data_IF_635725984984
#
_entry.id   IF_635725984984
#
_cell.length_a   1.000
_cell.length_b   1.000
_cell.length_c   1.000
_cell.angle_alpha   90.00
_cell.angle_beta   90.00
_cell.angle_gamma   90.00
#
_symmetry.space_group_name_H-M   'P 1'
#
loop_
_entity.id
_entity.type
_entity.pdbx_description
1 polymer ?
#
# COMPACT_ATOMS: atom_id res chain seq x y z
N UNK A 1 29.74 -59.71 32.23
CA UNK A 1 28.94 -57.92 31.66
C UNK A 1 30.60 -57.04 31.52
N UNK A 2 30.55 -56.50 30.68
CA UNK A 2 29.66 -56.56 29.41
C UNK A 2 30.44 -56.21 28.27
N UNK A 3 30.33 -57.13 26.97
CA UNK A 3 30.88 -57.28 25.84
C UNK A 3 30.70 -56.07 24.76
N UNK A 4 28.74 -55.71 25.22
CA UNK A 4 27.67 -54.90 24.75
C UNK A 4 27.92 -53.45 24.61
N UNK A 5 29.15 -53.38 25.75
CA UNK A 5 29.38 -51.43 26.06
C UNK A 5 29.84 -50.58 24.95
N UNK A 6 31.04 -51.53 24.07
CA UNK A 6 31.89 -51.20 23.13
C UNK A 6 30.85 -50.36 21.65
N UNK A 7 29.95 -51.23 21.61
CA UNK A 7 29.22 -51.12 20.22
C UNK A 7 28.32 -50.34 19.87
N UNK A 8 27.84 -49.60 21.29
CA UNK A 8 27.20 -48.68 21.05
C UNK A 8 26.78 -47.54 21.92
N UNK A 9 28.32 -46.84 21.69
CA UNK A 9 28.52 -45.81 22.46
C UNK A 9 28.42 -44.48 21.04
N UNK A 10 27.67 -44.32 20.91
CA UNK A 10 27.25 -43.39 19.85
C UNK A 10 26.55 -42.59 21.10
N UNK A 11 27.37 -41.34 21.36
CA UNK A 11 26.87 -39.90 21.43
C UNK A 11 25.70 -39.72 20.74
N UNK A 12 24.49 -39.67 21.67
CA UNK A 12 22.99 -39.44 20.97
C UNK A 12 23.42 -37.96 21.46
N UNK A 13 23.89 -36.85 20.62
CA UNK A 13 23.68 -35.64 19.88
C UNK A 13 22.17 -35.28 20.29
N UNK A 14 21.87 -34.83 21.35
CA UNK A 14 20.63 -34.12 21.25
C UNK A 14 19.99 -33.31 20.57
N UNK A 15 18.76 -32.96 20.11
CA UNK A 15 18.94 -32.42 19.12
C UNK A 15 18.78 -31.09 19.74
N UNK A 16 19.81 -30.14 19.28
CA UNK A 16 19.35 -28.52 19.91
C UNK A 16 18.11 -27.67 19.56
N UNK A 17 16.92 -28.16 20.48
CA UNK A 17 15.83 -27.75 20.10
C UNK A 17 16.02 -25.88 19.85
N UNK A 18 16.56 -25.48 18.43
CA UNK A 18 16.00 -24.03 18.38
C UNK A 18 14.74 -23.74 18.90
N UNK A 19 14.67 -23.23 19.92
CA UNK A 19 13.51 -22.49 20.33
C UNK A 19 13.20 -21.56 19.33
N UNK A 20 12.26 -21.72 18.43
CA UNK A 20 11.82 -21.08 17.71
C UNK A 20 10.96 -19.73 18.68
N UNK A 21 12.01 -18.42 18.69
CA UNK A 21 11.93 -17.40 20.00
C UNK A 21 10.04 -16.86 18.68
N UNK A 22 8.85 -17.15 18.57
CA UNK A 22 7.75 -17.25 18.47
C UNK A 22 7.74 -15.10 18.76
N UNK A 23 8.48 -14.98 17.54
CA UNK A 23 8.08 -13.18 17.36
C UNK A 23 6.66 -12.87 17.76
N UNK A 24 6.95 -11.87 18.77
CA UNK A 24 5.82 -11.43 19.29
C UNK A 24 4.49 -10.99 18.27
N UNK A 25 3.31 -11.50 18.49
CA UNK A 25 2.33 -10.71 17.69
C UNK A 25 2.47 -9.46 18.14
N UNK A 26 2.85 -8.69 16.57
CA UNK A 26 2.44 -7.19 16.71
C UNK A 26 0.86 -6.70 16.79
N UNK A 27 1.51 -6.11 18.48
CA UNK A 27 0.02 -5.23 18.67
C UNK A 27 -0.79 -4.46 17.56
N UNK A 28 -2.46 -4.94 17.55
CA UNK A 28 -2.56 -4.02 17.42
C UNK A 28 -2.57 -2.52 16.78
N UNK A 29 -1.71 -2.37 16.03
CA UNK A 29 -1.17 -1.14 15.56
C UNK A 29 -2.43 -0.14 15.07
N UNK A 30 -2.50 1.20 15.95
CA UNK A 30 -3.73 1.92 16.03
C UNK A 30 -4.13 2.66 14.46
N UNK A 31 -5.48 3.31 14.97
CA UNK A 31 -6.49 4.16 13.91
C UNK A 31 -5.29 4.33 12.79
N UNK A 32 -3.93 4.60 12.74
CA UNK A 32 -3.52 5.50 11.55
C UNK A 32 -2.60 4.58 11.28
N UNK A 33 -3.09 3.25 9.91
CA UNK A 33 -2.55 2.72 9.80
C UNK A 33 -2.93 2.71 7.84
N UNK A 34 -1.71 2.36 6.97
CA UNK A 34 -2.23 2.18 5.54
C UNK A 34 -2.40 0.54 5.33
N UNK A 35 -3.19 -0.35 4.72
CA UNK A 35 -3.90 -1.47 4.49
C UNK A 35 -2.97 -1.86 3.44
N UNK A 36 -2.11 -2.77 2.85
CA UNK A 36 -1.47 -3.12 1.62
C UNK A 36 -2.14 -4.95 1.39
N UNK A 37 -3.64 -5.33 1.71
CA UNK A 37 -4.25 -6.44 1.22
C UNK A 37 -3.72 -7.33 2.40
N UNK A 38 -4.53 -8.58 2.00
CA UNK A 38 -4.64 -9.84 2.80
C UNK A 38 -3.17 -10.60 1.97
N UNK A 39 -2.75 -11.00 3.52
CA UNK A 39 -2.16 -12.15 3.49
C UNK A 39 -2.91 -13.74 4.11
N UNK A 40 -2.23 -14.61 3.41
CA UNK A 40 -2.52 -15.90 4.35
C UNK A 40 -1.58 -16.32 5.39
N UNK A 41 -2.26 -16.12 6.80
CA UNK A 41 -0.56 -16.49 7.95
C UNK A 41 -1.09 -18.19 8.66
N UNK A 42 0.35 -18.71 7.82
CA UNK A 42 0.42 -19.96 8.48
C UNK A 42 0.43 -20.15 9.71
N UNK A 43 0.84 -19.49 10.45
CA UNK A 43 1.02 -19.70 11.74
C UNK A 43 -0.48 -19.47 12.62
N UNK A 44 -1.15 -18.50 11.91
CA UNK A 44 -2.09 -18.07 12.54
C UNK A 44 -3.57 -19.11 12.05
N UNK A 45 -3.02 -19.53 10.37
CA UNK A 45 -4.12 -20.75 10.16
C UNK A 45 -5.26 -19.88 9.06
N UNK A 46 -5.56 -18.30 9.06
CA UNK A 46 -6.09 -17.49 9.17
C UNK A 46 -5.52 -16.39 7.83
N UNK A 47 -6.45 -15.73 7.43
CA UNK A 47 -6.24 -14.10 6.79
C UNK A 47 -5.77 -13.38 7.29
N UNK A 48 -4.60 -12.57 7.18
CA UNK A 48 -4.41 -11.47 8.23
C UNK A 48 -4.54 -9.97 6.76
N UNK A 49 -4.41 -9.12 7.40
CA UNK A 49 -4.21 -7.92 6.41
C UNK A 49 -2.67 -6.97 6.77
N UNK A 50 -2.12 -7.56 5.96
CA UNK A 50 -0.69 -6.19 5.71
C UNK A 50 -1.14 -4.78 6.12
N UNK A 51 -0.33 -4.26 7.13
CA UNK A 51 -0.05 -2.89 7.44
C UNK A 51 0.96 -1.91 7.52
N UNK A 52 0.86 -0.94 7.50
CA UNK A 52 1.89 0.13 7.47
C UNK A 52 1.00 0.77 8.53
N UNK A 53 2.23 1.91 9.57
CA UNK A 53 1.59 3.18 9.48
C UNK A 53 2.32 4.01 8.77
N UNK A 54 0.87 5.40 8.62
CA UNK A 54 1.18 6.41 7.60
C UNK A 54 2.23 7.13 8.23
N UNK A 55 2.94 7.22 8.98
CA UNK A 55 4.26 7.59 9.28
C UNK A 55 5.19 6.97 8.50
N UNK A 56 5.12 5.45 8.47
CA UNK A 56 6.32 4.90 7.70
C UNK A 56 5.88 5.43 6.41
N UNK A 57 4.80 5.37 5.59
CA UNK A 57 4.62 5.59 4.20
C UNK A 57 4.99 7.06 4.10
N UNK A 58 5.55 7.92 4.62
CA UNK A 58 6.04 9.29 4.36
C UNK A 58 7.33 8.98 3.69
N UNK A 59 8.15 7.90 3.58
CA UNK A 59 9.60 7.16 3.38
C UNK A 59 9.25 6.75 1.58
N UNK A 60 7.74 7.05 1.12
CA UNK A 60 7.77 6.49 0.42
C UNK A 60 8.09 5.10 0.19
N UNK A 61 6.98 4.53 -0.91
CA UNK A 61 6.77 3.44 -1.25
C UNK A 61 7.05 3.18 -2.96
N UNK A 62 8.03 2.09 -3.18
CA UNK A 62 8.10 1.76 -4.59
C UNK A 62 7.07 0.11 -4.93
N UNK A 63 6.47 0.14 -6.01
CA UNK A 63 5.51 -1.24 -6.10
C UNK A 63 5.94 -1.44 -7.32
N UNK A 64 7.06 -3.09 -7.55
CA UNK A 64 7.29 -3.50 -8.70
C UNK A 64 6.19 -4.74 -8.82
N UNK A 65 6.45 -4.89 -10.44
CA UNK A 65 5.44 -5.97 -10.82
C UNK A 65 5.32 -6.38 -12.44
N UNK A 66 5.42 -7.25 -13.18
CA UNK A 66 5.02 -6.98 -14.71
C UNK A 66 3.26 -6.56 -14.88
N UNK A 67 3.72 -6.35 -16.27
CA UNK A 67 2.02 -5.60 -16.70
C UNK A 67 1.21 -6.72 -16.54
N UNK A 68 -0.12 -6.11 -16.40
CA UNK A 68 -1.16 -7.45 -15.40
C UNK A 68 -1.07 -7.07 -14.56
N UNK A 69 -0.27 -7.46 -13.25
CA UNK A 69 -0.35 -8.18 -12.00
C UNK A 69 -1.21 -6.91 -11.32
N UNK A 70 -1.48 -6.20 -11.46
CA UNK A 70 -2.69 -5.46 -10.77
C UNK A 70 -2.09 -4.30 -9.65
N UNK A 71 -0.74 -3.66 -10.21
CA UNK A 71 -0.09 -2.72 -10.01
C UNK A 71 -1.26 -1.62 -9.67
N UNK A 72 -1.64 -1.36 -10.81
CA UNK A 72 -3.02 0.03 -11.05
C UNK A 72 -3.97 -0.20 -10.04
N UNK A 73 -4.24 -1.55 -9.79
CA UNK A 73 -5.87 -1.90 -8.50
C UNK A 73 -4.83 -2.06 -7.32
N UNK A 74 -3.99 -1.82 -6.85
CA UNK A 74 -2.99 -1.83 -5.61
C UNK A 74 -3.16 -0.35 -5.53
N UNK A 75 -2.53 0.42 -6.08
CA UNK A 75 -2.34 1.92 -6.05
C UNK A 75 -4.29 2.95 -6.30
N UNK A 76 -4.90 2.04 -6.62
CA UNK A 76 -6.37 2.33 -6.89
C UNK A 76 -7.01 2.37 -5.01
N UNK A 77 -6.56 0.68 -4.58
CA UNK A 77 -7.01 0.56 -3.35
C UNK A 77 -6.40 1.04 -1.86
N UNK A 78 -4.90 1.18 -2.42
CA UNK A 78 -4.42 2.51 -1.95
C UNK A 78 -4.88 4.24 -1.43
N UNK A 79 -5.64 4.49 -2.62
CA UNK A 79 -6.25 5.87 -3.15
C UNK A 79 -7.40 6.24 -2.51
N UNK A 80 -8.35 4.84 -2.52
CA UNK A 80 -9.52 4.43 -1.81
C UNK A 80 -9.93 4.82 -0.50
N UNK A 81 -8.52 4.29 0.07
CA UNK A 81 -8.28 4.52 1.47
C UNK A 81 -8.15 5.92 2.39
N UNK A 82 -7.46 6.71 1.73
CA UNK A 82 -7.23 8.22 1.56
C UNK A 82 -8.22 8.64 1.41
N UNK A 83 -8.85 8.69 0.33
CA UNK A 83 -10.23 9.61 0.08
C UNK A 83 -10.97 9.40 1.43
N UNK A 84 -11.61 7.65 1.94
CA UNK A 84 -12.09 7.53 3.04
C UNK A 84 -11.81 8.41 4.20
N UNK A 85 -10.47 8.59 4.49
CA UNK A 85 -9.75 9.39 5.98
C UNK A 85 -9.63 10.61 5.43
N UNK A 86 -10.51 11.27 4.04
CA UNK A 86 -10.42 12.37 3.75
C UNK A 86 -8.69 13.52 3.18
N UNK A 87 -7.70 12.20 3.40
CA UNK A 87 -6.38 12.45 2.50
C UNK A 87 -6.80 12.90 1.55
N UNK A 88 -5.89 14.38 1.16
CA UNK A 88 -5.55 14.51 -0.27
C UNK A 88 -4.10 13.58 -1.02
N UNK A 89 -4.87 13.43 -2.25
CA UNK A 89 -3.67 12.73 -3.57
C UNK A 89 -3.08 12.93 -4.22
N UNK A 90 -2.35 12.66 -5.22
CA UNK A 90 -2.00 12.90 -6.95
C UNK A 90 -1.53 11.94 -7.53
N UNK A 91 -2.32 11.38 -8.48
CA UNK A 91 -2.16 10.88 -9.92
C UNK A 91 -1.84 11.43 -10.93
N UNK A 92 -0.46 10.54 -11.37
CA UNK A 92 -0.07 10.76 -13.14
C UNK A 92 -0.36 9.77 -13.21
N UNK A 93 -1.37 9.07 -14.62
CA UNK A 93 -1.32 8.33 -15.01
C UNK A 93 -0.78 8.40 -16.75
N UNK A 94 0.11 7.79 -17.21
CA UNK A 94 0.32 7.85 -18.58
C UNK A 94 -0.80 6.90 -19.44
N UNK A 95 -1.48 6.04 -19.19
CA UNK A 95 -1.95 4.89 -19.84
C UNK A 95 -3.76 5.55 -19.51
N UNK A 96 -4.33 6.37 -18.45
CA UNK A 96 -5.06 6.85 -17.96
C UNK A 96 -6.39 5.88 -17.50
N UNK A 97 -6.01 4.56 -17.57
CA UNK A 97 -6.80 3.40 -16.88
C UNK A 97 -7.18 3.33 -15.72
N UNK A 98 -6.46 3.69 -14.88
CA UNK A 98 -6.42 4.23 -13.30
C UNK A 98 -6.83 5.44 -12.92
N UNK A 99 -6.87 6.76 -14.08
CA UNK A 99 -7.56 7.55 -13.96
C UNK A 99 -9.28 7.05 -13.96
N UNK A 100 -9.48 6.56 -15.27
CA UNK A 100 -11.04 6.06 -14.68
C UNK A 100 -11.60 5.80 -13.72
N UNK A 101 -10.49 4.58 -13.10
CA UNK A 101 -11.07 3.70 -12.01
C UNK A 101 -11.50 4.48 -10.97
N UNK A 102 -10.31 5.77 -10.57
CA UNK A 102 -10.65 6.78 -9.92
C UNK A 102 -11.52 7.49 -9.63
N UNK A 103 -12.01 8.25 -10.97
CA UNK A 103 -13.02 8.59 -11.60
C UNK A 103 -14.66 7.87 -10.88
N UNK A 104 -14.53 7.16 -11.74
CA UNK A 104 -16.02 5.87 -10.82
C UNK A 104 -15.95 6.01 -9.71
N UNK A 105 -14.98 5.43 -9.17
CA UNK A 105 -15.03 5.79 -7.68
C UNK A 105 -15.80 6.99 -6.84
N UNK A 106 -14.88 7.87 -7.37
CA UNK A 106 -15.31 9.69 -6.54
C UNK A 106 -16.53 9.52 -7.03
N UNK A 107 -16.95 9.92 -8.32
CA UNK A 107 -18.32 10.02 -8.67
C UNK A 107 -19.22 9.11 -7.62
N UNK A 108 -18.63 7.83 -6.88
CA UNK A 108 -19.50 7.17 -6.08
C UNK A 108 -19.85 7.40 -4.42
N UNK A 109 -18.59 8.25 -4.22
CA UNK A 109 -17.94 8.39 -2.98
C UNK A 109 -18.54 9.77 -2.60
N UNK A 110 -18.16 10.75 -3.97
CA UNK A 110 -18.61 12.60 -3.17
C UNK A 110 -20.13 12.42 -3.70
N UNK A 111 -20.57 13.73 -2.90
CA UNK A 111 -21.11 14.80 -4.02
C UNK A 111 -20.81 15.59 -4.61
N UNK A 112 -21.99 15.80 -5.75
CA UNK A 112 -21.28 16.81 -6.89
C UNK A 112 -20.75 17.90 -6.53
N UNK A 113 -21.63 18.48 -5.48
CA UNK A 113 -20.77 19.62 -4.67
C UNK A 113 -19.13 19.61 -4.28
N UNK A 114 -19.11 17.99 -3.88
CA UNK A 114 -17.28 17.97 -3.25
C UNK A 114 -16.75 17.56 -3.95
N UNK A 115 -17.34 16.78 -5.37
CA UNK A 115 -16.39 17.28 -6.58
C UNK A 115 -15.87 18.33 -7.23
N UNK A 116 -17.19 19.23 -7.47
CA UNK A 116 -16.65 20.60 -8.29
C UNK A 116 -15.78 21.36 -7.11
N UNK A 117 -15.54 21.15 -5.66
CA UNK A 117 -14.68 21.77 -5.12
C UNK A 117 -13.02 21.09 -4.51
N UNK A 118 -13.27 19.96 -4.67
CA UNK A 118 -12.44 19.09 -4.16
C UNK A 118 -11.32 18.05 -5.24
N UNK A 119 -12.01 18.05 -6.84
CA UNK A 119 -11.27 17.30 -7.61
C UNK A 119 -11.19 18.32 -8.49
N UNK A 120 -9.45 18.29 -9.23
CA UNK A 120 -8.78 19.05 -10.54
C UNK A 120 -8.12 17.52 -10.88
N UNK A 121 -9.59 17.40 -12.28
CA UNK A 121 -8.88 16.54 -13.78
C UNK A 121 -8.07 17.41 -14.20
N UNK A 122 -6.19 16.96 -14.75
CA UNK A 122 -5.79 17.87 -15.85
C UNK A 122 -5.66 16.48 -16.88
N UNK A 123 -6.53 16.67 -17.74
CA UNK A 123 -6.27 15.72 -19.02
C UNK A 123 -5.34 17.05 -20.15
N UNK A 124 -3.89 16.75 -20.87
CA UNK A 124 -3.44 17.30 -21.56
C UNK A 124 -4.00 17.17 -23.18
N UNK A 125 -4.66 16.18 -22.96
CA UNK A 125 -4.97 15.75 -24.27
C UNK A 125 -6.78 15.52 -24.56
N UNK A 126 -7.56 16.33 -23.93
CA UNK A 126 -8.58 17.39 -23.67
C UNK A 126 -8.67 18.33 -24.43
N UNK A 127 -8.97 18.36 -25.81
CA UNK A 127 -8.96 19.97 -26.18
C UNK A 127 -10.09 20.46 -25.54
N UNK A 128 -11.48 20.33 -25.14
CA UNK A 128 -12.42 21.24 -24.44
C UNK A 128 -12.12 21.60 -23.90
N UNK A 129 -11.03 21.08 -22.64
CA UNK A 129 -10.72 21.60 -21.09
C UNK A 129 -9.36 21.10 -20.76
N UNK A 130 -8.37 21.94 -21.79
CA UNK A 130 -7.15 22.10 -21.74
C UNK A 130 -6.78 23.42 -20.49
N UNK A 131 -6.20 23.29 -19.60
CA UNK A 131 -5.61 24.14 -18.49
C UNK A 131 -4.61 24.53 -19.36
N UNK A 132 -4.40 25.67 -19.98
CA UNK A 132 -3.18 26.13 -20.02
C UNK A 132 -2.31 26.32 -18.93
N UNK A 133 -1.04 26.15 -18.83
CA UNK A 133 -0.33 25.84 -17.42
C UNK A 133 1.59 26.28 -17.95
N UNK A 134 1.27 28.03 -17.74
CA UNK A 134 2.83 27.92 -17.89
C UNK A 134 3.76 27.65 -16.54
N UNK A 135 4.71 26.95 -16.53
CA UNK A 135 5.66 26.92 -15.43
C UNK A 135 6.49 28.33 -15.34
N UNK A 136 6.43 29.23 -16.08
CA UNK A 136 7.44 30.33 -15.86
C UNK A 136 6.59 31.45 -15.93
N UNK A 137 5.37 31.60 -15.41
CA UNK A 137 4.27 32.56 -15.26
C UNK A 137 4.56 33.42 -14.24
N UNK A 138 4.95 34.75 -13.89
CA UNK A 138 5.27 34.72 -13.18
C UNK A 138 3.93 35.29 -12.16
N UNK A 139 3.28 34.56 -11.43
CA UNK A 139 2.44 35.10 -10.12
C UNK A 139 2.49 35.99 -9.54
N UNK A 140 1.56 37.06 -9.69
CA UNK A 140 1.55 38.60 -9.48
C UNK A 140 1.55 38.53 -7.79
N UNK A 141 0.58 37.19 -7.07
CA UNK A 141 -0.17 36.95 -6.01
C UNK A 141 0.74 36.16 -4.88
N UNK A 142 1.62 35.64 -5.23
CA UNK A 142 2.43 34.70 -4.70
C UNK A 142 3.46 35.20 -3.51
N UNK A 143 4.31 36.61 -4.22
CA UNK A 143 5.20 37.64 -3.62
C UNK A 143 4.76 38.72 -3.08
N UNK A 144 3.85 39.31 -2.29
CA UNK A 144 3.67 40.41 -1.97
C UNK A 144 3.92 40.46 -0.03
#
# INVERSE_FOLDING_TARGET
MGLFKKIFGKKEEEPEVEEKVEEPIPEPVDEDVLNLGWYWSERRQEFQMVKIRERDRRTHFYVVGASGAGKSKFLEFLIRQDVAKGNGFGVIDPHGDLIEDIKGYLALALSKEELEERVLLIDPTDEKYTVAFNPLERLESIFS
#
